data_IF_925545461125
#
_entry.id   IF_925545461125
#
_cell.length_a   1.000
_cell.length_b   1.000
_cell.length_c   1.000
_cell.angle_alpha   90.00
_cell.angle_beta   90.00
_cell.angle_gamma   90.00
#
_symmetry.space_group_name_H-M   'P 1'
#
loop_
_entity.id
_entity.type
_entity.pdbx_description
1 polymer ?
#
# COMPACT_ATOMS: atom_id res chain seq x y z
N UNK A 1 -13.25 -29.70 5.70
CA UNK A 1 -13.29 -28.27 5.81
C UNK A 1 -11.49 -28.38 5.99
N UNK A 2 -11.63 -27.18 4.74
CA UNK A 2 -9.95 -27.13 5.16
C UNK A 2 -9.81 -25.84 5.98
N UNK A 3 -8.57 -26.06 6.93
CA UNK A 3 -8.84 -24.75 7.62
C UNK A 3 -8.17 -23.39 7.49
N UNK A 4 -8.50 -22.48 7.08
CA UNK A 4 -8.56 -21.60 6.70
C UNK A 4 -7.21 -20.87 7.02
N UNK A 5 -6.16 -20.65 6.55
CA UNK A 5 -4.69 -20.34 6.70
C UNK A 5 -4.53 -19.10 7.57
N UNK A 6 -4.37 -19.29 8.62
CA UNK A 6 -3.91 -18.28 9.69
C UNK A 6 -2.89 -17.15 8.61
N UNK A 7 -2.91 -15.67 8.16
CA UNK A 7 -2.10 -14.75 7.71
C UNK A 7 -1.20 -14.40 8.41
N UNK A 8 0.46 -14.44 8.32
CA UNK A 8 1.37 -14.00 8.45
C UNK A 8 1.86 -12.39 8.15
N UNK A 9 1.65 -11.28 9.05
CA UNK A 9 1.71 -10.10 8.32
C UNK A 9 3.24 -9.22 9.04
N UNK A 10 4.39 -8.53 8.25
CA UNK A 10 5.52 -7.64 8.49
C UNK A 10 5.22 -6.77 8.42
N UNK A 11 4.72 -5.68 8.75
CA UNK A 11 4.27 -4.47 8.78
C UNK A 11 5.50 -3.68 9.55
N UNK A 12 5.51 -1.66 9.10
CA UNK A 12 6.08 -1.41 10.02
C UNK A 12 6.87 0.30 8.79
N UNK A 13 6.92 1.37 9.38
CA UNK A 13 7.13 2.62 8.45
C UNK A 13 8.58 1.94 7.48
N UNK A 14 8.13 3.39 6.13
CA UNK A 14 9.15 2.72 5.15
C UNK A 14 11.06 3.35 6.11
N UNK A 15 12.11 2.60 5.66
CA UNK A 15 12.87 2.62 6.55
C UNK A 15 13.68 1.81 7.71
N UNK A 16 12.33 1.21 8.35
CA UNK A 16 12.15 0.55 9.34
C UNK A 16 13.38 -0.67 9.63
N UNK A 17 13.80 -1.33 8.25
CA UNK A 17 14.54 -2.16 7.93
C UNK A 17 13.49 -4.17 8.14
N UNK A 18 12.35 -3.66 7.05
CA UNK A 18 11.10 -4.59 7.31
C UNK A 18 12.39 -5.70 6.31
N UNK A 19 12.46 -5.40 4.87
CA UNK A 19 12.84 -6.42 3.96
C UNK A 19 13.82 -7.27 4.23
N UNK A 20 14.87 -6.92 5.09
CA UNK A 20 15.88 -7.65 5.93
C UNK A 20 15.85 -8.70 6.72
N UNK A 21 14.52 -8.29 7.87
CA UNK A 21 13.80 -9.09 8.46
C UNK A 21 12.89 -10.38 8.23
N UNK A 22 12.49 -9.71 7.04
CA UNK A 22 11.27 -10.71 5.90
C UNK A 22 12.07 -11.62 5.34
N UNK A 23 13.01 -11.37 5.05
CA UNK A 23 14.08 -12.32 4.00
C UNK A 23 14.66 -13.42 4.99
N UNK A 24 15.55 -13.14 6.18
CA UNK A 24 15.45 -14.16 7.24
C UNK A 24 14.57 -14.66 8.08
N UNK A 25 13.44 -14.29 8.74
CA UNK A 25 12.46 -14.80 8.21
C UNK A 25 11.49 -16.40 7.90
N UNK A 26 11.50 -15.75 6.24
CA UNK A 26 11.05 -16.52 5.66
C UNK A 26 12.41 -17.06 5.32
N UNK A 27 13.34 -17.21 4.65
CA UNK A 27 14.26 -18.44 4.81
C UNK A 27 14.36 -19.53 5.95
N UNK A 28 14.04 -18.80 7.10
CA UNK A 28 14.17 -19.66 8.60
C UNK A 28 13.04 -21.01 8.48
N UNK A 29 12.05 -20.90 7.95
CA UNK A 29 10.90 -21.77 7.44
C UNK A 29 10.77 -22.25 6.49
N UNK A 30 11.63 -22.00 5.51
CA UNK A 30 11.75 -22.48 3.41
C UNK A 30 10.17 -21.49 3.15
N UNK A 31 9.75 -20.54 3.89
CA UNK A 31 8.85 -19.59 3.07
C UNK A 31 9.16 -18.79 1.95
N UNK A 32 7.95 -17.60 1.58
CA UNK A 32 7.78 -17.13 0.74
C UNK A 32 7.19 -15.83 1.41
N UNK A 33 7.45 -14.57 0.17
CA UNK A 33 6.93 -13.36 0.95
C UNK A 33 6.05 -12.92 -0.38
N UNK A 34 4.88 -12.03 -0.02
CA UNK A 34 4.30 -11.87 -0.30
C UNK A 34 4.16 -9.73 -0.26
N UNK A 35 4.56 -8.91 -1.06
CA UNK A 35 3.82 -8.14 -1.35
C UNK A 35 2.86 -7.77 -0.82
N UNK A 36 2.85 -6.21 0.80
CA UNK A 36 2.07 -5.68 0.53
C UNK A 36 2.39 -4.23 0.72
N UNK A 37 2.81 -4.23 -0.79
CA UNK A 37 3.09 -2.60 -0.86
C UNK A 37 2.34 -2.23 -2.36
N UNK A 38 1.64 -0.94 -2.76
CA UNK A 38 0.92 -0.61 -3.83
C UNK A 38 2.30 -0.15 -5.11
N UNK A 39 3.29 0.08 -4.76
CA UNK A 39 4.67 0.49 -5.57
C UNK A 39 5.51 -0.55 -6.33
N UNK A 40 5.64 -1.59 -5.18
CA UNK A 40 6.08 -2.88 -5.98
C UNK A 40 6.09 -3.58 -7.27
N UNK A 41 4.47 -3.69 -7.63
CA UNK A 41 3.96 -4.12 -8.46
C UNK A 41 4.34 -3.50 -10.23
N UNK A 42 5.02 -2.69 -10.24
CA UNK A 42 5.60 -1.66 -10.93
C UNK A 42 6.49 -2.14 -11.50
N UNK A 43 6.86 -3.17 -12.99
CA UNK A 43 7.84 -3.08 -13.70
C UNK A 43 8.67 -1.84 -13.57
N UNK A 44 10.26 -2.04 -13.44
CA UNK A 44 11.34 -1.21 -14.09
C UNK A 44 11.19 -0.20 -12.78
N UNK A 45 10.41 0.11 -11.59
CA UNK A 45 10.15 1.19 -10.92
C UNK A 45 10.76 0.07 -9.72
N UNK A 46 12.31 0.36 -9.43
CA UNK A 46 13.06 -0.45 -8.54
C UNK A 46 13.44 0.54 -7.35
N UNK A 47 15.02 0.97 -8.10
CA UNK A 47 15.29 1.94 -7.09
C UNK A 47 14.73 2.78 -6.19
N UNK A 48 13.70 3.86 -6.81
CA UNK A 48 12.54 4.26 -6.07
C UNK A 48 11.51 4.08 -5.55
N UNK A 49 11.55 2.69 -5.37
CA UNK A 49 10.36 2.18 -4.56
C UNK A 49 11.13 1.19 -3.46
N UNK A 50 12.37 1.12 -3.56
CA UNK A 50 13.49 -0.33 -3.02
C UNK A 50 12.58 -1.57 -2.95
N UNK A 51 12.41 -2.03 -4.00
CA UNK A 51 12.02 -3.23 -4.64
C UNK A 51 13.12 -4.01 -4.13
N UNK A 52 13.14 -5.14 -3.34
CA UNK A 52 13.80 -6.93 -3.14
C UNK A 52 14.97 -6.67 -4.33
N UNK A 53 15.86 -6.55 -4.35
CA UNK A 53 17.14 -6.65 -5.25
C UNK A 53 16.34 -8.30 -5.81
N UNK A 54 17.44 -8.65 -7.62
CA UNK A 54 17.57 -10.17 -7.87
C UNK A 54 17.83 -11.22 -6.86
N UNK A 55 19.03 -10.62 -6.17
CA UNK A 55 19.75 -11.22 -4.97
C UNK A 55 18.76 -11.90 -3.93
N UNK A 56 17.79 -10.57 -3.52
CA UNK A 56 17.01 -11.12 -2.35
C UNK A 56 15.96 -12.14 -2.50
N UNK A 57 15.40 -11.82 -3.69
CA UNK A 57 14.94 -12.81 -4.66
C UNK A 57 15.25 -14.16 -4.83
N UNK A 58 16.38 -14.58 -5.50
CA UNK A 58 16.89 -15.69 -5.32
C UNK A 58 16.90 -16.43 -3.99
N UNK A 59 16.89 -15.40 -3.06
CA UNK A 59 16.89 -16.46 -1.61
C UNK A 59 15.50 -16.25 -0.92
N UNK A 60 14.56 -15.58 -1.41
CA UNK A 60 12.93 -16.23 -0.80
C UNK A 60 12.32 -15.98 -2.20
N UNK A 61 11.33 -16.39 -2.86
CA UNK A 61 10.49 -16.19 -3.49
C UNK A 61 9.72 -15.28 -3.11
N UNK A 62 9.21 -14.38 -4.12
CA UNK A 62 8.71 -12.73 -3.42
C UNK A 62 6.98 -12.95 -4.94
N UNK A 63 6.27 -12.86 -4.13
CA UNK A 63 5.02 -12.52 -5.15
C UNK A 63 5.03 -10.95 -4.81
N UNK A 64 3.48 -10.99 -6.11
CA UNK A 64 2.78 -9.66 -6.03
C UNK A 64 3.84 -8.65 -6.22
N UNK A 65 4.64 -8.55 -7.06
CA UNK A 65 6.06 -7.92 -7.41
C UNK A 65 5.98 -8.07 -9.40
N UNK A 66 6.49 -6.83 -9.68
CA UNK A 66 6.55 -7.05 -11.27
C UNK A 66 5.57 -7.43 -11.62
N UNK A 67 4.09 -6.65 -11.59
CA UNK A 67 2.56 -7.27 -12.26
C UNK A 67 2.16 -6.60 -13.18
N UNK A 68 2.87 -5.54 -13.27
CA UNK A 68 2.19 -4.49 -14.46
C UNK A 68 3.36 -3.37 -15.44
N UNK A 69 2.69 -2.97 -16.26
CA UNK A 69 3.72 -1.61 -16.56
C UNK A 69 3.78 -0.45 -15.90
N UNK A 70 4.70 0.77 -15.54
CA UNK A 70 3.92 1.58 -15.33
C UNK A 70 2.81 2.70 -15.81
N UNK A 71 2.26 2.64 -16.65
CA UNK A 71 1.24 3.47 -17.34
C UNK A 71 0.11 2.43 -17.11
N UNK A 72 0.13 0.96 -16.79
CA UNK A 72 -1.23 0.29 -16.39
C UNK A 72 -1.84 0.72 -15.02
N UNK A 73 -3.24 0.39 -14.58
CA UNK A 73 -4.05 0.34 -13.51
C UNK A 73 -4.15 -0.77 -12.92
N UNK A 74 -3.40 -0.46 -11.85
CA UNK A 74 -3.14 -1.46 -10.97
C UNK A 74 -4.40 -1.16 -9.39
N UNK A 75 -5.09 -1.85 -9.08
CA UNK A 75 -6.48 -1.43 -8.19
C UNK A 75 -6.28 -2.57 -7.15
N UNK A 76 -7.37 -2.64 -6.16
CA UNK A 76 -7.47 -3.50 -5.05
C UNK A 76 -7.79 -4.38 -5.50
N UNK A 77 -8.50 -5.05 -6.38
CA UNK A 77 -9.39 -6.21 -6.64
C UNK A 77 -8.48 -7.18 -7.81
N UNK A 78 -7.40 -6.16 -8.52
CA UNK A 78 -6.14 -6.77 -9.23
C UNK A 78 -5.47 -7.56 -7.91
N UNK A 79 -4.77 -6.60 -6.83
CA UNK A 79 -3.95 -7.20 -5.74
C UNK A 79 -4.59 -8.20 -5.49
N UNK A 80 -5.89 -8.25 -5.00
CA UNK A 80 -6.66 -9.63 -4.38
C UNK A 80 -6.30 -10.99 -5.16
N UNK A 81 -6.20 -10.48 -6.29
CA UNK A 81 -6.34 -11.71 -7.11
C UNK A 81 -4.75 -12.07 -7.34
N UNK A 82 -4.16 -11.26 -7.43
CA UNK A 82 -2.33 -11.49 -7.38
C UNK A 82 -1.88 -12.33 -6.32
N UNK A 83 -2.93 -11.71 -5.20
CA UNK A 83 -2.53 -12.61 -3.68
C UNK A 83 -3.04 -14.09 -3.74
N UNK A 84 -4.22 -14.52 -4.37
CA UNK A 84 -4.87 -15.10 -4.91
C UNK A 84 -4.13 -16.56 -5.26
N UNK A 85 -3.68 -16.01 -6.35
CA UNK A 85 -2.77 -16.74 -6.76
C UNK A 85 -1.20 -16.82 -6.00
N UNK A 86 -1.00 -16.16 -5.63
CA UNK A 86 0.60 -16.47 -4.77
C UNK A 86 0.21 -17.27 -3.83
N UNK A 87 -0.97 -17.58 -3.12
CA UNK A 87 -1.41 -18.30 -2.13
C UNK A 87 -1.26 -19.59 -2.90
N UNK A 88 -2.04 -20.06 -3.69
CA UNK A 88 -2.57 -21.38 -4.27
C UNK A 88 -0.79 -21.66 -4.77
N UNK A 89 0.09 -21.01 -5.58
CA UNK A 89 1.56 -21.48 -5.42
C UNK A 89 2.07 -21.71 -4.02
N UNK A 90 2.03 -20.91 -3.45
CA UNK A 90 3.05 -21.15 -2.28
C UNK A 90 2.32 -22.34 -1.79
N UNK A 91 0.66 -22.50 -1.57
CA UNK A 91 -0.08 -24.01 -0.92
C UNK A 91 0.84 -25.21 -1.66
N UNK A 92 1.02 -24.86 -3.14
CA UNK A 92 1.46 -26.06 -3.91
C UNK A 92 2.59 -26.23 -3.75
N UNK A 93 3.48 -25.65 -3.40
CA UNK A 93 4.88 -25.64 -2.80
C UNK A 93 5.25 -26.20 -1.77
N UNK A 94 3.93 -26.29 -0.60
CA UNK A 94 4.67 -26.71 0.56
C UNK A 94 4.80 -24.85 1.82
N UNK A 95 5.09 -23.73 1.01
CA UNK A 95 5.53 -22.66 1.62
C UNK A 95 4.35 -21.98 2.28
N UNK A 96 5.34 -21.35 3.75
CA UNK A 96 3.85 -20.09 4.34
C UNK A 96 4.32 -19.18 3.94
N UNK A 97 3.53 -18.11 3.59
CA UNK A 97 3.48 -16.60 2.96
C UNK A 97 3.56 -15.88 4.33
N UNK A 98 4.57 -14.64 3.53
CA UNK A 98 4.55 -13.80 4.78
C UNK A 98 4.41 -12.32 4.02
N UNK A 99 3.64 -11.81 4.63
CA UNK A 99 2.53 -10.28 3.53
C UNK A 99 3.76 -9.34 4.32
N UNK A 100 4.69 -8.41 3.75
CA UNK A 100 5.49 -7.54 4.34
C UNK A 100 5.08 -6.62 3.33
N UNK A 101 5.06 -5.32 3.95
CA UNK A 101 5.34 -3.93 3.57
C UNK A 101 4.68 -2.73 4.46
N UNK A 102 3.35 -2.07 3.69
CA UNK A 102 3.09 -0.62 4.54
C UNK A 102 1.96 -0.39 3.84
N UNK A 103 1.50 -0.63 3.08
CA UNK A 103 0.13 -0.84 2.74
C UNK A 103 -1.18 -0.67 3.73
N UNK A 104 -1.30 0.29 4.26
CA UNK A 104 -2.42 -0.59 5.19
C UNK A 104 -3.66 -0.53 4.91
N UNK A 105 -3.72 -0.19 3.71
CA UNK A 105 -5.07 -0.39 2.60
C UNK A 105 -5.40 -1.90 2.71
N UNK A 106 -4.37 -2.25 1.89
CA UNK A 106 -4.12 -3.96 1.20
C UNK A 106 -3.93 -5.12 2.36
N UNK A 107 -3.49 -4.48 4.10
CA UNK A 107 -3.23 -5.22 4.96
C UNK A 107 -5.11 -4.76 5.33
N UNK A 108 -5.80 -3.80 5.23
CA UNK A 108 -7.43 -4.59 5.45
C UNK A 108 -7.91 -5.12 4.79
N UNK A 109 -7.64 -5.09 3.27
CA UNK A 109 -8.65 -5.88 2.28
C UNK A 109 -8.44 -6.92 2.74
N UNK A 110 -7.12 -8.16 3.28
CA UNK A 110 -6.64 -9.15 3.59
C UNK A 110 -7.55 -9.37 4.99
N UNK A 111 -7.61 -8.80 6.04
CA UNK A 111 -7.80 -9.27 6.96
C UNK A 111 -9.89 -9.01 6.99
N UNK A 112 -10.12 -8.31 6.50
CA UNK A 112 -11.79 -7.85 6.39
C UNK A 112 -12.73 -7.86 5.07
N UNK A 113 -11.70 -8.16 4.18
CA UNK A 113 -12.08 -8.58 2.45
C UNK A 113 -12.78 -7.09 1.88
N UNK A 114 -12.87 -7.19 0.79
CA UNK A 114 -12.90 -5.46 -0.44
C UNK A 114 -14.27 -5.64 -0.50
N UNK A 115 -14.49 -4.10 -0.25
CA UNK A 115 -16.16 -4.28 -0.51
C UNK A 115 -16.54 -4.72 -1.79
N UNK A 116 -17.56 -5.44 -2.36
CA UNK A 116 -18.04 -5.76 -3.66
C UNK A 116 -19.07 -4.96 -4.33
N UNK A 117 -18.54 -3.77 -4.56
CA UNK A 117 -19.76 -2.74 -5.08
C UNK A 117 -19.21 -2.58 -7.21
N UNK A 118 -20.35 -2.20 -7.18
CA UNK A 118 -19.89 -1.56 -8.76
C UNK A 118 -18.49 -1.25 -8.92
N UNK A 119 -18.04 -1.29 -10.18
CA UNK A 119 -16.44 -1.22 -10.69
C UNK A 119 -16.77 0.47 -10.82
N UNK A 120 -15.52 0.94 -10.71
CA UNK A 120 -15.21 2.23 -10.97
C UNK A 120 -16.29 2.87 -12.26
N UNK A 121 -16.71 3.87 -12.59
CA UNK A 121 -17.13 4.82 -14.15
C UNK A 121 -16.55 5.83 -14.13
N UNK A 122 -15.28 5.39 -15.05
CA UNK A 122 -14.21 7.07 -15.87
C UNK A 122 -15.55 8.27 -16.12
N UNK A 123 -16.60 8.18 -16.70
CA UNK A 123 -17.12 8.79 -17.10
C UNK A 123 -18.19 9.83 -15.72
N UNK A 124 -18.68 8.89 -15.30
CA UNK A 124 -19.59 9.57 -13.94
C UNK A 124 -18.50 9.57 -13.09
N UNK A 125 -17.55 9.48 -12.55
CA UNK A 125 -16.65 10.23 -11.48
C UNK A 125 -15.98 11.84 -12.28
N UNK A 126 -15.45 11.33 -14.12
CA UNK A 126 -15.71 12.91 -14.45
C UNK A 126 -16.30 14.06 -14.33
N UNK A 127 -18.06 13.75 -14.93
CA UNK A 127 -19.07 14.56 -14.49
C UNK A 127 -19.05 15.08 -12.90
N UNK A 128 -18.77 13.89 -12.01
CA UNK A 128 -18.60 14.41 -10.46
C UNK A 128 -17.52 15.53 -9.93
N UNK A 129 -16.56 15.32 -11.00
CA UNK A 129 -15.40 15.90 -10.50
C UNK A 129 -15.80 17.92 -11.86
N UNK A 130 -16.42 17.48 -12.63
CA UNK A 130 -16.98 18.79 -13.26
C UNK A 130 -18.37 19.27 -12.60
N UNK A 131 -19.08 18.79 -11.52
CA UNK A 131 -19.60 19.55 -11.12
C UNK A 131 -19.06 19.94 -9.70
N UNK A 132 -17.97 18.96 -9.15
CA UNK A 132 -17.76 20.11 -8.17
C UNK A 132 -16.49 21.23 -8.28
N UNK A 133 -16.69 21.01 -9.41
CA UNK A 133 -15.40 22.15 -10.28
C UNK A 133 -16.50 23.81 -10.14
N UNK A 134 -17.70 23.07 -11.19
CA UNK A 134 -18.79 24.40 -11.58
C UNK A 134 -19.75 24.63 -10.18
N UNK A 135 -19.85 23.95 -9.40
CA UNK A 135 -20.70 24.06 -7.97
C UNK A 135 -20.03 24.04 -6.62
N UNK A 136 -19.12 23.60 -6.87
CA UNK A 136 -18.31 23.69 -5.75
C UNK A 136 -18.35 22.25 -4.88
N UNK A 137 -17.29 22.10 -4.34
CA UNK A 137 -16.75 20.71 -3.37
C UNK A 137 -17.90 20.47 -2.49
N UNK A 138 -18.69 21.68 -2.04
CA UNK A 138 -19.39 21.15 -0.90
C UNK A 138 -20.49 20.97 -0.98
N UNK A 139 -21.30 21.46 -2.94
CA UNK A 139 -22.42 21.00 -2.87
C UNK A 139 -22.50 19.36 -3.08
N UNK A 140 -21.38 18.37 -3.52
CA UNK A 140 -21.52 17.28 -3.42
C UNK A 140 -21.17 16.99 -1.96
N UNK A 141 -20.75 17.81 -0.86
CA UNK A 141 -20.55 17.16 0.33
C UNK A 141 -22.23 17.28 0.94
N UNK A 142 -22.81 18.20 0.30
CA UNK A 142 -24.15 18.53 1.10
C UNK A 142 -24.82 17.16 0.07
N UNK A 143 -24.89 17.45 -1.00
CA UNK A 143 -25.60 16.26 -1.58
C UNK A 143 -25.09 14.42 -1.14
N UNK A 144 -24.14 14.54 -0.81
CA UNK A 144 -23.78 12.90 0.10
C UNK A 144 -24.29 12.77 1.16
N UNK A 145 -24.65 14.16 2.00
CA UNK A 145 -25.25 13.96 3.48
C UNK A 145 -26.48 14.21 3.17
N UNK A 146 -27.47 14.07 1.64
CA UNK A 146 -29.13 13.84 1.83
C UNK A 146 -29.30 12.41 1.71
N UNK A 147 -28.31 11.88 0.98
CA UNK A 147 -28.35 10.59 -0.26
C UNK A 147 -27.87 9.46 1.09
N UNK A 148 -26.88 9.72 1.48
CA UNK A 148 -25.82 8.77 2.17
C UNK A 148 -25.84 9.80 3.92
N UNK A 149 -26.46 9.40 5.06
CA UNK A 149 -25.77 10.17 6.09
C UNK A 149 -25.14 9.30 6.66
N UNK A 150 -25.03 8.40 6.72
CA UNK A 150 -24.01 7.73 7.51
C UNK A 150 -22.73 7.60 6.82
N UNK A 151 -22.38 7.55 5.30
CA UNK A 151 -21.59 7.74 5.48
C UNK A 151 -20.95 9.21 5.15
N UNK A 152 -21.34 10.33 5.27
CA UNK A 152 -21.18 11.75 5.43
C UNK A 152 -20.70 12.02 6.75
N UNK A 153 -21.34 11.15 8.06
CA UNK A 153 -20.88 11.50 9.04
C UNK A 153 -19.44 10.71 9.34
N UNK A 154 -19.16 9.99 7.98
CA UNK A 154 -17.95 9.04 8.67
C UNK A 154 -16.96 9.20 7.94
N UNK A 155 -16.91 10.04 6.44
CA UNK A 155 -16.51 10.86 5.50
C UNK A 155 -16.00 12.44 5.73
N UNK A 156 -14.86 12.64 6.52
CA UNK A 156 -14.30 14.01 6.05
C UNK A 156 -14.76 14.95 4.34
N UNK A 157 -15.44 16.05 5.28
CA UNK A 157 -15.82 16.86 4.12
C UNK A 157 -14.65 17.25 2.94
N UNK A 158 -13.24 16.86 3.45
CA UNK A 158 -12.07 17.44 2.61
C UNK A 158 -11.67 16.23 1.84
N UNK A 159 -12.36 14.65 1.96
CA UNK A 159 -11.49 13.85 1.29
C UNK A 159 -12.17 13.73 0.33
N UNK A 160 -12.15 14.44 -1.42
CA UNK A 160 -12.95 14.01 -2.14
C UNK A 160 -13.19 12.89 -2.77
N UNK A 161 -11.91 12.19 -2.23
CA UNK A 161 -11.87 10.51 -3.31
C UNK A 161 -12.86 9.66 -2.66
N UNK A 162 -13.24 9.99 -1.37
CA UNK A 162 -14.03 8.64 -0.77
C UNK A 162 -15.51 9.46 -1.15
N UNK A 163 -15.72 11.13 -1.29
CA UNK A 163 -16.87 11.89 -1.05
C UNK A 163 -17.53 11.28 -2.35
N UNK A 164 -16.83 11.09 -3.67
CA UNK A 164 -16.77 11.02 -4.91
C UNK A 164 -17.27 9.62 -5.11
N UNK A 165 -16.74 8.64 -4.76
CA UNK A 165 -16.88 7.20 -4.86
C UNK A 165 -18.21 7.33 -3.84
N UNK A 166 -18.46 7.51 -2.63
CA UNK A 166 -19.80 7.27 -2.02
C UNK A 166 -21.13 7.53 -3.03
N UNK A 167 -20.84 9.08 -3.82
CA UNK A 167 -21.97 9.70 -4.69
C UNK A 167 -22.03 8.67 -6.15
N UNK A 168 -20.55 8.24 -6.31
CA UNK A 168 -20.52 7.36 -7.41
C UNK A 168 -21.26 5.70 -7.51
N UNK A 169 -21.13 5.42 -6.38
CA UNK A 169 -21.92 4.11 -5.86
C UNK A 169 -23.67 4.28 -6.07
N UNK A 170 -23.65 5.22 -5.19
CA UNK A 170 -25.06 5.79 -4.76
C UNK A 170 -25.73 5.55 -6.56
N UNK A 171 -25.43 6.68 -7.40
CA UNK A 171 -26.05 6.88 -9.03
C UNK A 171 -25.81 5.81 -9.75
N UNK A 172 -25.15 4.73 -9.66
CA UNK A 172 -24.85 3.84 -9.82
C UNK A 172 -25.96 2.70 -9.52
N UNK A 173 -26.22 2.69 -8.71
CA UNK A 173 -27.09 1.41 -8.15
C UNK A 173 -28.42 1.70 -7.22
N UNK A 174 -28.70 3.12 -6.84
CA UNK A 174 -29.40 3.81 -6.93
C UNK A 174 -29.34 3.83 -4.82
N UNK A 175 -28.95 2.85 -4.60
CA UNK A 175 -28.13 2.37 -3.25
C UNK A 175 -27.45 3.30 -2.18
N UNK A 176 -26.94 3.86 -1.27
CA UNK A 176 -26.05 4.55 -0.42
C UNK A 176 -25.05 3.56 -0.30
N UNK A 177 -23.68 4.21 -0.32
CA UNK A 177 -22.67 3.31 0.05
C UNK A 177 -22.26 2.69 1.37
N UNK A 178 -23.00 3.62 2.68
CA UNK A 178 -23.43 2.78 3.54
C UNK A 178 -24.44 1.53 4.10
N UNK A 179 -25.26 1.61 2.75
CA UNK A 179 -26.28 -0.08 2.49
C UNK A 179 -25.56 -0.80 2.29
N UNK A 180 -24.83 -0.67 1.17
CA UNK A 180 -23.69 -1.91 0.60
C UNK A 180 -22.98 -2.31 1.38
N UNK A 181 -22.28 -1.52 2.55
CA UNK A 181 -21.61 -1.92 3.59
C UNK A 181 -21.99 -2.37 4.23
N UNK A 182 -23.07 -2.58 5.11
CA UNK A 182 -24.13 -2.52 5.85
C UNK A 182 -25.00 -4.25 5.57
N UNK A 183 -25.22 -4.29 4.13
CA UNK A 183 -25.45 -5.53 4.13
C UNK A 183 -23.89 -6.32 3.90
N UNK A 184 -23.23 -5.75 3.59
CA UNK A 184 -21.48 -6.67 4.32
C UNK A 184 -21.33 -6.32 5.49
N UNK A 185 -21.70 -5.68 6.85
CA UNK A 185 -21.21 -5.09 7.74
C UNK A 185 -22.25 -4.43 8.76
N UNK A 186 -23.28 -4.74 8.78
CA UNK A 186 -23.27 -4.92 10.06
C UNK A 186 -22.98 -5.38 10.70
N UNK A 187 -22.84 -5.64 12.13
CA UNK A 187 -21.41 -6.34 13.34
C UNK A 187 -21.69 -7.72 13.14
N UNK A 188 -22.39 -8.84 11.83
CA UNK A 188 -22.23 -10.30 11.95
C UNK A 188 -22.38 -10.65 10.05
N UNK A 189 -21.06 -11.14 10.09
CA UNK A 189 -20.96 -12.37 9.30
C UNK A 189 -19.70 -12.94 8.69
N UNK A 190 -19.04 -11.94 8.24
CA UNK A 190 -17.28 -12.26 7.73
C UNK A 190 -16.74 -12.12 8.91
N UNK A 191 -16.06 -13.40 9.72
CA UNK A 191 -15.48 -13.18 10.35
C UNK A 191 -13.76 -12.59 9.78
N UNK A 192 -13.30 -11.80 10.65
CA UNK A 192 -11.60 -11.47 9.96
C UNK A 192 -11.10 -12.63 10.06
N UNK A 193 -10.67 -13.08 9.06
CA UNK A 193 -9.68 -13.79 8.41
C UNK A 193 -8.27 -14.32 9.58
N UNK A 194 -8.25 -15.45 10.21
CA UNK A 194 -7.11 -15.51 10.81
C UNK A 194 -6.21 -14.75 10.80
N UNK A 195 -5.29 -14.03 11.81
CA UNK A 195 -3.95 -13.67 11.60
C UNK A 195 -3.23 -12.84 12.17
N UNK A 196 -2.09 -13.43 12.49
CA UNK A 196 -0.78 -12.60 13.81
C UNK A 196 -0.32 -11.01 12.37
N UNK A 197 0.01 -10.45 13.40
CA UNK A 197 0.79 -9.31 12.91
C UNK A 197 1.90 -8.54 13.51
N UNK A 198 3.26 -8.98 13.30
CA UNK A 198 4.39 -8.60 13.99
C UNK A 198 4.71 -6.53 13.24
N UNK A 199 5.13 -6.04 13.82
CA UNK A 199 5.53 -4.66 13.22
C UNK A 199 6.35 -4.22 13.90
N UNK A 200 7.62 -4.19 12.83
CA UNK A 200 9.70 -3.63 12.91
C UNK A 200 8.52 -1.75 13.43
N UNK A 201 9.08 -1.60 14.24
CA UNK A 201 9.08 0.11 14.81
C UNK A 201 10.81 0.34 15.16
N UNK A 202 11.14 1.83 14.77
CA UNK A 202 12.42 2.61 15.23
C UNK A 202 11.78 3.95 15.98
N UNK A 203 12.70 3.90 16.76
CA UNK A 203 12.35 5.91 16.93
C UNK A 203 12.50 6.67 16.11
N UNK A 204 11.61 7.89 15.57
CA UNK A 204 11.12 8.21 15.19
C UNK A 204 12.48 9.21 14.76
N UNK A 205 13.35 10.08 15.27
CA UNK A 205 14.56 10.62 15.10
C UNK A 205 15.67 9.15 13.63
N UNK A 206 15.70 8.27 14.32
CA UNK A 206 16.39 7.09 13.87
C UNK A 206 15.82 6.96 12.34
N UNK A 207 14.42 7.36 12.30
CA UNK A 207 13.78 7.19 11.46
C UNK A 207 14.07 8.03 9.73
N UNK A 208 14.31 9.54 10.39
CA UNK A 208 14.72 10.60 9.82
C UNK A 208 15.90 10.05 9.44
N UNK A 209 16.63 10.04 9.95
CA UNK A 209 18.18 9.51 9.59
C UNK A 209 18.27 8.74 8.52
N UNK A 210 17.60 7.45 8.79
CA UNK A 210 17.79 6.63 7.65
C UNK A 210 16.91 6.82 6.68
N UNK A 211 15.54 7.68 6.16
CA UNK A 211 15.25 7.95 5.23
C UNK A 211 16.09 9.16 4.70
N UNK A 212 16.87 10.06 5.24
CA UNK A 212 17.98 10.91 4.71
C UNK A 212 18.93 10.12 3.82
N UNK A 213 19.27 9.41 4.50
CA UNK A 213 20.44 8.33 4.00
C UNK A 213 19.99 7.72 3.04
N UNK A 214 18.69 7.12 3.09
CA UNK A 214 18.32 5.47 1.71
C UNK A 214 18.10 6.68 0.69
N UNK A 215 17.35 8.23 0.80
CA UNK A 215 16.91 8.77 -0.30
C UNK A 215 18.57 9.15 -1.25
N UNK A 216 19.60 9.74 -0.44
CA UNK A 216 20.69 9.93 -1.05
C UNK A 216 21.68 9.15 -1.59
N UNK A 217 21.35 7.38 -1.31
CA UNK A 217 22.35 6.44 -1.81
C UNK A 217 21.07 5.35 -2.78
N UNK A 218 19.83 5.88 -3.30
CA UNK A 218 18.98 6.02 -4.02
C UNK A 218 18.97 6.96 -5.61
N UNK A 219 19.56 8.14 -5.10
CA UNK A 219 19.62 9.08 -6.19
C UNK A 219 21.46 8.40 -6.90
N UNK A 220 21.89 8.43 -5.70
CA UNK A 220 23.17 7.77 -6.05
C UNK A 220 23.36 6.57 -6.71
N UNK A 221 22.43 5.74 -6.35
CA UNK A 221 22.51 4.26 -7.45
C UNK A 221 21.84 4.66 -8.42
N UNK A 222 21.50 5.70 -9.33
CA UNK A 222 21.07 5.83 -10.31
C UNK A 222 19.56 6.23 -10.80
N UNK A 223 18.61 6.09 -9.53
CA UNK A 223 17.24 6.62 -9.64
C UNK A 223 16.91 7.29 -10.73
N UNK A 224 17.76 8.90 -10.73
CA UNK A 224 17.14 9.73 -12.13
C UNK A 224 17.76 8.60 -13.33
N UNK A 225 18.56 7.87 -13.36
CA UNK A 225 18.33 7.02 -15.21
C UNK A 225 17.34 6.04 -14.54
N UNK A 226 16.61 5.61 -14.05
CA UNK A 226 15.72 4.80 -13.21
C UNK A 226 14.09 5.81 -14.29
N UNK A 227 14.08 7.01 -13.67
CA UNK A 227 13.01 7.65 -13.93
C UNK A 227 12.98 8.65 -15.54
N UNK A 228 14.16 8.56 -15.81
CA UNK A 228 14.18 8.84 -17.19
C UNK A 228 13.97 8.09 -18.05
N UNK A 229 14.50 6.74 -18.01
CA UNK A 229 14.03 5.44 -18.81
C UNK A 229 12.88 5.05 -18.78
N UNK A 230 12.17 5.10 -17.92
CA UNK A 230 10.31 5.32 -17.85
C UNK A 230 10.13 5.74 -18.87
N UNK A 231 9.97 7.57 -18.21
CA UNK A 231 9.63 8.44 -18.62
C UNK A 231 9.73 8.35 -20.25
N UNK A 232 10.91 7.81 -20.86
CA UNK A 232 11.32 7.27 -22.42
C UNK A 232 10.88 6.44 -22.94
N UNK A 233 10.63 5.65 -22.15
CA UNK A 233 9.88 4.58 -22.91
C UNK A 233 8.66 3.53 -22.51
N UNK A 234 7.99 3.71 -21.71
CA UNK A 234 6.84 3.42 -21.26
C UNK A 234 5.83 4.55 -20.83
N UNK A 235 6.15 5.88 -20.41
CA UNK A 235 5.69 6.77 -19.31
C UNK A 235 5.15 6.39 -18.17
N UNK A 236 4.47 7.42 -17.24
CA UNK A 236 3.77 6.77 -15.91
C UNK A 236 2.71 7.00 -15.92
N UNK A 237 1.83 5.95 -15.63
CA UNK A 237 0.08 5.87 -15.21
C UNK A 237 -0.28 6.90 -14.23
N UNK A 238 -1.76 7.06 -14.08
CA UNK A 238 -1.96 7.81 -12.35
C UNK A 238 -1.58 7.36 -11.72
N UNK A 239 -1.08 6.49 -11.24
CA UNK A 239 -1.00 5.73 -10.43
C UNK A 239 0.83 5.36 -9.67
N UNK A 240 1.29 4.59 -11.05
CA UNK A 240 2.82 4.86 -10.84
C UNK A 240 3.38 6.05 -10.92
N UNK A 241 3.44 7.33 -11.16
CA UNK A 241 3.51 8.42 -10.63
C UNK A 241 3.41 9.14 -9.25
N UNK A 242 2.79 8.40 -8.27
CA UNK A 242 2.11 8.98 -7.07
C UNK A 242 3.05 8.26 -6.02
N UNK A 243 4.11 7.14 -7.10
CA UNK A 243 5.38 6.75 -6.15
C UNK A 243 6.21 7.98 -5.38
N UNK A 244 6.19 7.85 -4.12
CA UNK A 244 7.03 8.67 -3.09
C UNK A 244 8.90 8.94 -4.21
N UNK A 245 9.15 10.04 -4.73
CA UNK A 245 10.29 10.92 -4.97
C UNK A 245 10.16 10.92 -6.48
N UNK A 246 9.52 9.60 -7.26
CA UNK A 246 9.00 9.71 -9.14
C UNK A 246 8.99 11.53 -9.15
N UNK A 247 7.86 11.94 -8.33
CA UNK A 247 7.60 13.40 -9.45
C UNK A 247 8.86 14.42 -8.62
N UNK A 248 9.45 14.40 -7.92
CA UNK A 248 10.67 15.23 -7.63
C UNK A 248 12.01 14.77 -8.37
N UNK A 249 12.11 13.48 -8.42
CA UNK A 249 13.24 13.28 -9.32
C UNK A 249 12.61 13.68 -10.72
N UNK A 250 11.55 13.38 -11.79
CA UNK A 250 11.09 14.12 -12.85
C UNK A 250 11.55 15.87 -12.68
N UNK A 251 11.00 16.32 -11.95
CA UNK A 251 11.34 17.70 -11.43
C UNK A 251 12.86 18.54 -11.61
N UNK A 252 13.59 17.38 -11.35
CA UNK A 252 15.10 17.06 -11.03
C UNK A 252 15.83 17.20 -12.30
N UNK A 253 15.37 15.92 -13.01
CA UNK A 253 15.56 16.00 -14.90
C UNK A 253 15.32 17.35 -15.69
N UNK A 254 13.54 17.88 -15.50
CA UNK A 254 13.41 19.40 -16.04
C UNK A 254 14.45 20.14 -15.55
N UNK A 255 15.20 20.46 -14.71
CA UNK A 255 15.85 21.99 -13.92
C UNK A 255 14.96 22.44 -13.35
N UNK A 256 13.99 22.04 -12.80
CA UNK A 256 13.21 22.43 -11.82
C UNK A 256 13.36 22.64 -10.16
N UNK A 257 13.97 21.65 -10.12
CA UNK A 257 14.91 21.52 -8.32
C UNK A 257 16.32 21.24 -8.97
N UNK A 258 16.89 21.50 -7.93
CA UNK A 258 18.31 21.13 -7.69
C UNK A 258 18.46 20.19 -7.06
N UNK A 259 19.89 19.03 -7.02
CA UNK A 259 19.51 17.98 -6.32
C UNK A 259 19.56 17.96 -4.85
N UNK A 260 19.68 19.13 -4.19
CA UNK A 260 19.65 19.29 -2.60
C UNK A 260 18.25 19.16 -2.26
N UNK A 261 17.34 20.49 -3.07
CA UNK A 261 15.98 20.59 -3.13
C UNK A 261 15.15 19.13 -3.29
N UNK A 262 15.50 18.58 -4.05
CA UNK A 262 15.14 17.05 -4.76
C UNK A 262 15.11 16.06 -3.56
N UNK A 263 16.90 15.60 -2.76
CA UNK A 263 16.97 15.24 -1.67
C UNK A 263 15.81 15.30 -0.28
N UNK A 264 15.59 16.78 0.03
CA UNK A 264 14.87 17.11 0.98
C UNK A 264 13.51 17.52 0.69
N UNK A 265 13.27 17.11 -0.30
CA UNK A 265 11.67 17.10 -0.58
C UNK A 265 11.07 15.61 -0.40
N UNK A 266 11.89 15.14 -1.42
CA UNK A 266 11.93 13.20 -0.89
C UNK A 266 11.93 12.68 0.22
N UNK A 267 13.29 13.29 1.05
CA UNK A 267 12.69 12.80 2.57
C UNK A 267 11.43 13.48 3.26
N UNK A 268 10.87 14.41 3.18
CA UNK A 268 10.30 15.33 3.79
C UNK A 268 9.15 14.53 3.44
N UNK A 269 8.78 14.17 2.36
CA UNK A 269 7.23 13.21 1.84
C UNK A 269 7.62 12.11 1.96
N UNK A 270 8.70 11.25 2.09
CA UNK A 270 8.82 10.40 3.01
C UNK A 270 8.50 10.24 4.42
N UNK A 271 8.77 11.03 4.88
CA UNK A 271 8.44 11.22 6.80
C UNK A 271 7.07 11.20 7.23
N UNK A 272 6.41 12.32 5.84
CA UNK A 272 5.11 12.15 6.00
C UNK A 272 3.80 10.95 6.07
N UNK A 273 4.37 10.09 4.71
CA UNK A 273 4.16 8.80 4.48
C UNK A 273 4.31 7.64 5.71
N UNK A 274 5.37 8.13 6.31
CA UNK A 274 5.35 7.12 7.21
C UNK A 274 4.79 7.12 8.27
N UNK A 275 4.33 8.63 9.01
CA UNK A 275 3.63 8.86 9.72
C UNK A 275 2.38 8.44 9.74
N UNK A 276 1.77 8.90 8.48
CA UNK A 276 0.31 8.18 7.48
C UNK A 276 -0.20 6.42 7.78
N UNK A 277 1.50 5.52 7.64
CA UNK A 277 0.93 4.61 7.53
C UNK A 277 0.98 4.35 9.54
N UNK A 278 1.73 4.74 9.91
CA UNK A 278 0.97 4.48 11.85
C UNK A 278 0.18 4.62 11.92
N UNK A 279 -0.69 6.17 11.60
CA UNK A 279 -2.30 5.83 11.58
C UNK A 279 -2.99 4.59 11.72
N UNK A 280 -2.86 4.39 10.15
CA UNK A 280 -3.61 2.83 9.47
C UNK A 280 -3.51 1.95 10.65
N UNK A 281 -1.73 1.66 11.33
CA UNK A 281 -2.08 0.65 12.24
C UNK A 281 -2.70 0.77 13.74
N UNK A 282 -3.19 1.78 13.77
CA UNK A 282 -3.57 2.08 15.10
C UNK A 282 -5.23 1.29 15.46
N UNK A 283 -5.83 0.32 14.30
CA UNK A 283 -7.21 -0.06 14.24
C UNK A 283 -6.54 -1.70 14.36
N UNK A 284 -5.19 -2.19 14.43
CA UNK A 284 -4.90 -3.22 14.17
C UNK A 284 -4.12 -3.39 15.22
N UNK A 285 -4.62 -5.19 15.94
CA UNK A 285 -3.45 -5.52 17.18
C UNK A 285 -2.14 -5.97 16.17
N UNK A 286 -1.19 -5.41 16.84
CA UNK A 286 0.10 -5.24 16.12
C UNK A 286 1.42 -5.67 16.96
N UNK A 287 1.80 -6.49 16.83
CA UNK A 287 3.07 -6.75 18.01
C UNK A 287 4.26 -6.22 17.37
N UNK A 288 4.59 -4.90 18.38
CA UNK A 288 5.31 -4.20 17.95
C UNK A 288 7.09 -4.52 18.45
N UNK A 289 8.25 -4.72 17.57
CA UNK A 289 9.55 -5.08 18.16
C UNK A 289 10.22 -4.13 17.51
N UNK A 290 11.01 -3.72 18.25
CA UNK A 290 12.24 -2.78 18.00
C UNK A 290 13.30 -3.77 17.35
N UNK A 291 13.70 -3.38 15.90
CA UNK A 291 14.92 -4.06 15.38
C UNK A 291 16.52 -4.00 16.34
N UNK A 292 16.59 -3.42 17.24
CA UNK A 292 18.12 -3.35 17.78
C UNK A 292 18.04 -4.48 19.16
N UNK A 293 16.89 -4.54 19.45
CA UNK A 293 16.65 -5.31 20.63
C UNK A 293 16.69 -7.06 20.62
N UNK A 294 18.00 -7.17 21.24
CA UNK A 294 18.21 -8.54 21.13
C UNK A 294 17.88 -9.60 20.96
N UNK A 295 17.58 -10.62 20.19
CA UNK A 295 16.53 -11.69 20.61
C UNK A 295 15.27 -10.93 19.50
N UNK A 296 15.45 -10.28 18.31
CA UNK A 296 14.22 -9.53 18.07
C UNK A 296 13.30 -10.58 17.02
N UNK A 297 14.21 -11.01 16.20
CA UNK A 297 13.95 -11.69 15.04
C UNK A 297 13.00 -12.86 15.58
N UNK A 298 13.47 -13.86 16.91
CA UNK A 298 13.19 -14.90 17.16
C UNK A 298 11.84 -14.51 18.24
N UNK A 299 11.68 -13.79 18.77
CA UNK A 299 10.39 -12.69 19.53
C UNK A 299 9.36 -12.45 17.90
N UNK A 300 9.58 -12.05 16.73
CA UNK A 300 9.35 -11.73 15.48
C UNK A 300 8.43 -13.58 15.09
N UNK A 301 9.39 -14.53 15.24
CA UNK A 301 9.16 -16.15 14.45
C UNK A 301 7.88 -16.83 15.70
N UNK A 302 8.18 -16.25 17.20
CA UNK A 302 7.72 -16.93 18.10
C UNK A 302 5.76 -16.39 17.63
N UNK A 303 6.00 -15.08 17.68
CA UNK A 303 4.86 -13.94 17.12
C UNK A 303 4.21 -14.21 16.12
N UNK A 304 4.79 -15.09 15.15
CA UNK A 304 4.04 -15.77 13.88
C UNK A 304 4.02 -16.93 13.77
N UNK A 305 4.26 -17.14 14.71
CA UNK A 305 4.24 -19.19 15.07
C UNK A 305 4.72 -19.78 14.13
N UNK A 306 6.00 -19.14 13.81
CA UNK A 306 7.68 -19.78 12.97
C UNK A 306 8.28 -20.50 13.47
#
# INVERSE_FOLDING_TARGET
>A
MEKEQELCFLIGPTAAGKSDWALELAEGVGGAICSLDSMLVYRGMDIGTAKPSPADRARVPHYCIDRVEPPERYDARRYLEDVAEAQEDARAAGRRLLFVGGTGFYLKLLIHGLFDGPPADPVLRESLKERARNEGFQALVAELARVDPVAAERIHSNDQKRVLRALEVFHQTGHPLSEHQREWGGQGERRPTPHRIVGVQRPAEVLEERIRGRTSRMLAAGWSDEVARIRDTCGFGPTSIQALGYREVLALLEGELDRRECEEKIALRTRQFARRQRTWWRSFDVQWIDPTQRGGIERARESLGW
#
